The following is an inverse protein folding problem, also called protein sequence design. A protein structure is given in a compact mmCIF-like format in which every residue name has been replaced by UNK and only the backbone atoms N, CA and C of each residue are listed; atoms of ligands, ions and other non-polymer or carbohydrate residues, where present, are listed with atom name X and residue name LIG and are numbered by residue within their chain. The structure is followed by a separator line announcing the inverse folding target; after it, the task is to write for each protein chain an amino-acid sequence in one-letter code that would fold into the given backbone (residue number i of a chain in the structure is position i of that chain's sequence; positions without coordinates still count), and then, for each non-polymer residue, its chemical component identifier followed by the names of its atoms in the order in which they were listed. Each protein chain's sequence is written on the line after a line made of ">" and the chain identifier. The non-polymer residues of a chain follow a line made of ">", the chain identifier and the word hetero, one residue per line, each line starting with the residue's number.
data_IF_908426164899
#
_entry.id   IF_908426164899
#
_cell.length_a   1.000
_cell.length_b   1.000
_cell.length_c   1.000
_cell.angle_alpha   90.00
_cell.angle_beta   90.00
_cell.angle_gamma   90.00
#
_symmetry.space_group_name_H-M   'P 1'
#
loop_
_entity.id
_entity.type
_entity.pdbx_description
1 polymer ?
#
# COMPACT_ATOMS: atom_id res chain seq x y z
N UNK A 1 -2.56 29.99 -20.97
CA UNK A 1 -1.02 29.28 -20.91
C UNK A 1 -0.94 28.48 -20.10
N UNK A 2 -0.29 27.41 -20.60
CA UNK A 2 -0.21 25.95 -19.74
C UNK A 2 0.25 25.99 -18.12
N UNK A 3 0.18 25.31 -17.12
CA UNK A 3 0.17 24.31 -16.18
C UNK A 3 0.15 23.34 -16.17
N UNK A 4 0.58 22.78 -17.23
CA UNK A 4 0.87 21.40 -17.34
C UNK A 4 1.76 20.50 -15.90
N UNK A 5 0.75 20.54 -15.13
CA UNK A 5 1.50 20.36 -13.87
C UNK A 5 1.64 18.55 -14.23
N UNK A 6 3.07 18.33 -13.94
CA UNK A 6 3.39 16.56 -14.52
C UNK A 6 2.59 15.90 -13.62
N UNK A 7 1.81 15.16 -14.43
CA UNK A 7 1.32 14.36 -13.72
C UNK A 7 2.24 13.04 -13.39
N UNK A 8 3.40 13.21 -12.46
CA UNK A 8 3.83 12.13 -11.70
C UNK A 8 2.61 11.39 -11.05
N UNK A 9 2.53 10.11 -11.51
CA UNK A 9 1.07 9.34 -11.35
C UNK A 9 2.01 9.12 -9.63
N UNK A 10 1.49 9.79 -8.91
CA UNK A 10 1.15 9.22 -7.92
C UNK A 10 0.18 7.65 -7.64
N UNK A 11 0.26 6.88 -7.77
CA UNK A 11 -0.11 5.64 -7.47
C UNK A 11 -1.62 5.40 -6.35
N UNK A 12 -2.51 6.39 -6.85
CA UNK A 12 -3.69 6.61 -6.00
C UNK A 12 -4.38 5.38 -5.99
N UNK A 13 -4.43 4.60 -4.65
CA UNK A 13 -4.70 3.47 -4.02
C UNK A 13 -6.79 3.80 -4.09
N UNK A 14 -7.23 2.46 -4.13
CA UNK A 14 -8.46 2.64 -4.46
C UNK A 14 -9.15 3.38 -2.97
N UNK A 15 -9.92 4.35 -2.46
CA UNK A 15 -10.94 4.20 -1.08
C UNK A 15 -10.52 2.86 -0.19
N UNK A 16 -11.14 1.84 -1.20
CA UNK A 16 -11.17 0.55 -0.36
C UNK A 16 -9.61 0.01 -0.31
N UNK A 17 -9.10 -0.10 -0.94
CA UNK A 17 -7.33 -0.56 -0.72
C UNK A 17 -6.62 0.25 0.23
N UNK A 18 -7.02 1.54 -0.32
CA UNK A 18 -5.97 2.31 1.14
C UNK A 18 -6.30 1.96 2.60
N UNK A 19 -7.78 1.86 2.71
CA UNK A 19 -8.17 1.28 3.53
C UNK A 19 -7.37 -0.06 4.30
N UNK A 20 -7.35 -0.62 3.73
CA UNK A 20 -6.91 -2.18 3.77
C UNK A 20 -5.16 -2.16 4.20
N UNK A 21 -4.85 -1.34 3.60
CA UNK A 21 -3.29 -0.80 3.72
C UNK A 21 -2.63 0.08 4.90
N UNK A 22 -3.92 0.39 5.28
CA UNK A 22 -3.97 1.43 6.39
C UNK A 22 -4.18 0.58 7.80
N UNK A 23 -5.29 -0.38 7.88
CA UNK A 23 -5.56 -1.04 8.83
C UNK A 23 -4.28 -2.70 8.90
N UNK A 24 -4.02 -2.82 7.84
CA UNK A 24 -2.51 -3.41 7.88
C UNK A 24 -1.06 -3.06 8.64
N UNK A 25 -1.24 -1.66 8.11
CA UNK A 25 0.34 -1.08 8.52
C UNK A 25 -0.08 -0.58 10.56
N UNK A 26 -1.06 -0.46 10.59
CA UNK A 26 -1.46 -0.43 12.18
C UNK A 26 -1.51 -1.62 13.20
N UNK A 27 -1.16 -2.77 12.25
CA UNK A 27 -1.00 -4.09 12.58
C UNK A 27 0.48 -4.41 13.37
N UNK A 28 1.52 -3.41 12.32
CA UNK A 28 3.26 -4.17 12.24
C UNK A 28 3.03 -3.96 13.68
N UNK A 29 3.37 -2.52 14.39
CA UNK A 29 3.45 -1.99 15.26
C UNK A 29 3.31 -3.78 16.68
N UNK A 30 1.85 -3.65 16.47
CA UNK A 30 1.62 -4.70 17.59
C UNK A 30 2.52 -6.55 17.61
N UNK A 31 2.79 -7.18 16.04
CA UNK A 31 3.54 -8.28 15.72
C UNK A 31 5.07 -7.58 16.29
N UNK A 32 4.99 -6.34 15.82
CA UNK A 32 6.80 -6.43 16.23
C UNK A 32 7.53 -5.94 17.42
N UNK A 33 6.35 -5.48 18.04
CA UNK A 33 6.68 -5.47 19.56
C UNK A 33 6.43 -6.58 20.57
N UNK A 34 5.95 -7.72 19.82
CA UNK A 34 6.28 -9.32 20.17
C UNK A 34 6.71 -10.02 19.76
N UNK A 35 7.74 -9.46 18.65
CA UNK A 35 8.84 -10.23 18.23
C UNK A 35 8.24 -11.17 17.09
N UNK A 36 7.28 -11.05 16.67
CA UNK A 36 6.36 -11.92 15.45
C UNK A 36 6.97 -11.22 13.96
N UNK A 37 8.01 -11.29 13.89
CA UNK A 37 8.75 -11.22 12.53
C UNK A 37 8.02 -11.69 11.18
N UNK A 38 7.89 -13.18 10.99
CA UNK A 38 6.97 -13.85 10.31
C UNK A 38 5.84 -13.34 9.89
N UNK A 39 4.42 -12.98 10.86
CA UNK A 39 3.69 -12.27 10.86
C UNK A 39 4.00 -10.55 10.24
N UNK A 40 4.70 -9.94 10.53
CA UNK A 40 5.13 -8.72 10.01
C UNK A 40 5.52 -8.60 8.28
N UNK A 41 6.53 -9.41 8.15
CA UNK A 41 6.35 -10.07 6.85
C UNK A 41 5.42 -9.95 6.23
N UNK A 42 4.37 -11.12 6.48
CA UNK A 42 3.04 -11.61 5.51
C UNK A 42 2.41 -9.96 5.57
N UNK A 43 2.37 -9.37 6.22
CA UNK A 43 1.75 -8.45 6.27
C UNK A 43 2.31 -6.97 5.67
N UNK A 44 4.06 -6.84 5.37
CA UNK A 44 4.16 -6.23 4.64
C UNK A 44 4.09 -6.93 3.26
N UNK A 45 4.08 -8.54 2.49
CA UNK A 45 3.75 -8.73 1.58
C UNK A 45 2.84 -8.58 0.76
N UNK A 46 1.59 -8.34 1.94
CA UNK A 46 0.32 -8.18 1.43
C UNK A 46 -0.38 -7.00 1.24
N UNK A 47 0.39 -6.26 1.83
CA UNK A 47 0.33 -4.12 1.53
C UNK A 47 0.99 -4.09 0.25
N UNK A 48 2.59 -4.64 -0.47
CA UNK A 48 3.14 -4.26 -1.13
C UNK A 48 2.12 -5.19 -3.00
N UNK A 49 1.61 -6.58 -2.65
CA UNK A 49 0.57 -7.02 -3.49
C UNK A 49 -0.73 -6.14 -3.88
N UNK A 50 -0.96 -5.40 -2.39
CA UNK A 50 -2.16 -4.56 -3.07
C UNK A 50 -1.57 -3.44 -4.09
N UNK A 51 -0.33 -2.31 -3.79
CA UNK A 51 0.16 -1.54 -4.59
C UNK A 51 0.35 -2.22 -5.95
N UNK A 52 1.10 -3.06 -6.12
CA UNK A 52 1.27 -3.76 -7.39
C UNK A 52 -0.24 -4.13 -8.05
N UNK A 53 -1.07 -4.20 -7.71
CA UNK A 53 -2.28 -4.59 -8.11
C UNK A 53 -3.18 -3.32 -8.35
N UNK A 54 -2.70 -2.81 -7.89
CA UNK A 54 -3.29 -0.79 -8.31
C UNK A 54 -2.58 -0.52 -9.28
N UNK A 55 -1.23 -1.06 -9.59
CA UNK A 55 -0.40 -0.42 -10.40
C UNK A 55 -0.51 -0.90 -11.27
N UNK A 56 -1.06 -2.57 -11.71
CA UNK A 56 -1.24 -3.06 -13.08
C UNK A 56 -2.75 -1.86 -13.19
N UNK A 57 -3.84 -2.33 -11.98
CA UNK A 57 -5.02 -1.99 -12.96
C UNK A 57 -4.67 -0.47 -13.11
N UNK A 58 -3.73 0.47 -12.93
CA UNK A 58 -3.34 1.64 -13.46
C UNK A 58 -2.88 1.84 -14.68
N UNK A 59 -1.46 0.49 -15.09
CA UNK A 59 -1.39 0.52 -16.53
C UNK A 59 -2.00 -0.51 -17.25
N UNK A 60 -3.06 -0.80 -17.38
CA UNK A 60 -3.97 -1.77 -17.98
C UNK A 60 -4.47 -1.19 -19.05
#
# INVERSE_FOLDING_TARGET
>A
MAKKTQKQEELTLSKKDQKKVDKLNAQIPYHEGRGNKDEVGKIKEQIDAIWEKAREAQFA
#
